data_IF_739091977097
#
_entry.id   IF_739091977097
#
_cell.length_a   1.000
_cell.length_b   1.000
_cell.length_c   1.000
_cell.angle_alpha   90.00
_cell.angle_beta   90.00
_cell.angle_gamma   90.00
#
_symmetry.space_group_name_H-M   'P 1'
#
loop_
_entity.id
_entity.type
_entity.pdbx_description
1 polymer ?
#
# COMPACT_ATOMS: atom_id res chain seq x y z
N UNK A 1 15.64 -13.50 5.90
CA UNK A 1 15.17 -12.86 4.82
C UNK A 1 13.54 -12.62 4.58
N UNK A 2 12.41 -13.47 5.01
CA UNK A 2 11.32 -13.55 4.39
C UNK A 2 11.03 -12.19 5.55
N UNK A 3 11.80 -11.90 7.39
CA UNK A 3 10.71 -11.00 7.85
C UNK A 3 11.53 -9.67 7.65
N UNK A 4 12.58 -9.61 7.05
CA UNK A 4 13.08 -7.84 6.34
C UNK A 4 11.61 -7.85 5.31
N UNK A 5 11.50 -8.52 4.29
CA UNK A 5 10.56 -8.16 3.41
C UNK A 5 9.02 -8.00 3.82
N UNK A 6 9.05 -8.61 4.72
CA UNK A 6 7.16 -8.44 5.45
C UNK A 6 7.33 -6.87 6.15
N UNK A 7 8.02 -6.82 6.98
CA UNK A 7 8.62 -5.30 7.34
C UNK A 7 8.62 -4.06 6.66
N UNK A 8 9.39 -4.54 5.35
CA UNK A 8 9.76 -3.54 4.42
C UNK A 8 7.88 -3.29 3.46
N UNK A 9 7.03 -4.47 3.81
CA UNK A 9 5.91 -4.52 3.05
C UNK A 9 4.53 -3.72 3.91
N UNK A 10 4.98 -3.72 5.33
CA UNK A 10 4.51 -2.83 6.46
C UNK A 10 4.82 -1.66 6.68
N UNK A 11 6.14 -1.10 6.18
CA UNK A 11 6.43 0.63 5.59
C UNK A 11 5.48 1.00 4.88
N UNK A 12 5.54 -0.08 3.72
CA UNK A 12 4.85 0.44 2.04
C UNK A 12 3.03 1.21 2.58
N UNK A 13 3.09 -0.26 3.19
CA UNK A 13 1.61 -0.06 3.75
C UNK A 13 1.19 1.26 4.67
N UNK A 14 2.26 1.57 5.15
CA UNK A 14 1.88 2.90 6.04
C UNK A 14 1.95 4.01 5.10
N UNK A 15 2.67 3.98 4.60
CA UNK A 15 2.90 5.55 3.72
C UNK A 15 2.00 5.77 2.39
N UNK A 16 1.54 4.51 2.15
CA UNK A 16 0.57 4.67 1.30
C UNK A 16 -0.59 5.35 2.41
N UNK A 17 -1.20 4.48 3.38
CA UNK A 17 -1.73 4.64 4.37
C UNK A 17 -1.96 6.57 4.82
N UNK A 18 -0.26 6.92 4.71
CA UNK A 18 -0.29 8.49 4.91
C UNK A 18 -0.65 9.11 3.32
N UNK A 19 0.07 8.53 2.11
CA UNK A 19 -0.47 9.25 1.35
C UNK A 19 -2.00 9.12 0.37
N UNK A 20 -2.77 8.08 1.46
CA UNK A 20 -4.04 8.48 1.28
C UNK A 20 -4.36 8.97 2.48
N UNK A 21 -4.19 9.59 2.85
CA UNK A 21 -4.80 10.20 4.17
C UNK A 21 -4.97 11.95 4.16
N UNK A 22 -6.60 12.47 3.92
CA UNK A 22 -6.84 13.11 3.92
C UNK A 22 -6.45 14.21 5.32
N UNK A 23 -5.25 14.94 5.48
CA UNK A 23 -5.42 15.80 6.43
C UNK A 23 -5.99 17.21 5.86
N UNK A 24 -6.28 17.68 7.27
CA UNK A 24 -6.70 18.91 6.95
C UNK A 24 -6.46 20.02 6.54
N UNK A 25 -5.71 19.76 5.63
CA UNK A 25 -4.89 21.32 4.76
C UNK A 25 -4.46 20.09 3.79
N UNK A 26 -4.66 18.24 3.14
CA UNK A 26 -3.46 17.96 2.41
C UNK A 26 -4.89 16.90 1.72
N UNK A 27 -4.84 17.34 0.07
CA UNK A 27 -5.46 16.20 -0.41
C UNK A 27 -5.07 14.64 -0.28
N UNK A 28 -6.14 13.50 -0.83
CA UNK A 28 -5.12 12.33 -0.40
C UNK A 28 -4.32 12.19 -2.15
N UNK A 29 -3.37 11.73 -2.03
CA UNK A 29 -2.34 11.69 -3.18
C UNK A 29 -2.72 10.19 -3.32
N UNK A 30 -4.27 9.88 -4.10
CA UNK A 30 -4.58 8.48 -4.24
C UNK A 30 -3.09 7.73 -5.20
N UNK A 31 -2.83 8.29 -6.54
CA UNK A 31 -1.74 7.65 -7.32
C UNK A 31 -0.31 7.19 -6.32
N UNK A 32 -0.12 8.07 -5.38
CA UNK A 32 1.11 7.73 -4.81
C UNK A 32 0.68 6.43 -3.66
N UNK A 33 -0.67 6.76 -3.12
CA UNK A 33 -1.17 5.17 -2.13
C UNK A 33 -0.97 4.21 -3.12
N UNK A 34 -2.08 4.37 -4.25
CA UNK A 34 -1.59 3.10 -4.88
C UNK A 34 -0.61 2.55 -5.32
N UNK A 35 0.64 3.33 -5.58
CA UNK A 35 2.09 2.73 -6.04
C UNK A 35 2.99 2.32 -4.67
N UNK A 36 2.35 2.78 -3.61
CA UNK A 36 2.90 2.12 -2.57
C UNK A 36 2.30 0.89 -2.11
N UNK A 37 0.84 1.05 -1.67
CA UNK A 37 0.46 -0.88 -1.95
C UNK A 37 0.67 -1.60 -3.04
N UNK A 38 0.85 -1.23 -3.73
CA UNK A 38 1.35 -2.30 -5.36
C UNK A 38 2.91 -2.98 -4.61
N UNK A 39 3.94 -1.87 -4.56
CA UNK A 39 5.17 -2.40 -3.88
C UNK A 39 5.09 -3.29 -2.30
N UNK A 40 4.21 -2.86 -1.55
CA UNK A 40 3.74 -3.88 -0.49
C UNK A 40 3.17 -4.82 -0.73
N UNK A 41 2.18 -5.34 -1.70
CA UNK A 41 1.86 -6.27 -2.41
C UNK A 41 3.15 -7.44 -3.02
N UNK A 42 4.13 -6.56 -3.32
CA UNK A 42 5.25 -7.58 -3.94
C UNK A 42 5.99 -7.82 -2.96
N UNK A 43 6.68 -6.97 -1.91
CA UNK A 43 7.27 -7.24 -0.37
C UNK A 43 6.52 -8.80 0.09
N UNK A 44 5.12 -8.40 0.45
CA UNK A 44 4.39 -9.88 1.22
C UNK A 44 4.70 -10.88 0.35
N UNK A 45 4.10 -10.75 -0.65
CA UNK A 45 4.34 -11.71 -1.66
C UNK A 45 5.95 -12.60 -1.71
N UNK A 46 6.88 -11.76 -1.80
CA UNK A 46 7.88 -12.29 -1.30
C UNK A 46 8.44 -12.80 -0.23
N UNK A 47 7.73 -12.21 0.69
CA UNK A 47 8.01 -12.83 1.78
C UNK A 47 6.50 -13.72 2.49
N UNK A 48 6.34 -14.46 1.95
CA UNK A 48 4.60 -15.18 1.74
C UNK A 48 4.40 -15.02 2.49
N UNK A 49 3.88 -14.04 2.72
CA UNK A 49 2.54 -13.28 3.50
C UNK A 49 1.41 -13.20 2.53
N UNK A 50 1.28 -14.09 1.88
CA UNK A 50 0.33 -14.02 0.96
C UNK A 50 -1.25 -13.47 1.26
N UNK A 51 -1.47 -13.15 2.81
CA UNK A 51 -2.75 -13.13 3.14
C UNK A 51 -2.44 -11.07 3.03
N UNK A 52 -1.08 -10.87 3.74
CA UNK A 52 -0.81 -9.70 3.87
C UNK A 52 -1.35 -8.94 2.38
N UNK A 53 -0.41 -9.44 1.53
CA UNK A 53 -0.19 -9.16 0.51
C UNK A 53 -1.43 -8.55 -0.80
N UNK A 54 -2.62 -10.07 -0.70
CA UNK A 54 -4.09 -9.79 -0.89
C UNK A 54 -4.33 -8.42 -0.47
N UNK A 55 -4.65 -8.13 0.72
CA UNK A 55 -4.83 -7.20 1.79
C UNK A 55 -4.30 -5.59 1.09
N UNK A 56 -2.83 -5.52 0.54
CA UNK A 56 -2.26 -4.45 0.14
C UNK A 56 -2.84 -4.69 -1.76
N UNK A 57 -2.93 -5.74 -2.62
CA UNK A 57 -3.31 -5.60 -3.51
C UNK A 57 -4.78 -4.76 -3.20
N UNK A 58 -6.00 -5.29 -2.27
CA UNK A 58 -6.82 -4.83 -2.66
C UNK A 58 -7.48 -3.11 -2.12
N UNK A 59 -6.31 -2.62 -1.18
CA UNK A 59 -6.08 -1.09 -1.01
C UNK A 59 -5.00 -0.65 -2.51
N UNK A 60 -4.78 -0.72 -3.17
CA UNK A 60 -4.04 -0.95 -4.11
C UNK A 60 -4.61 -0.34 -5.43
N UNK A 61 -6.12 -1.21 -5.19
CA UNK A 61 -7.08 -1.17 -6.71
C UNK A 61 -8.24 -0.10 -5.49
N UNK A 62 -8.37 -0.26 -4.87
CA UNK A 62 -9.42 0.89 -4.49
C UNK A 62 -8.42 2.19 -4.28
N UNK A 63 -7.39 2.24 -4.16
CA UNK A 63 -6.98 3.69 -4.34
C UNK A 63 -6.40 4.00 -5.65
N UNK A 64 -6.50 3.42 -6.71
CA UNK A 64 -6.19 2.99 -8.26
C UNK A 64 -7.65 3.73 -8.75
N UNK A 65 -8.95 3.24 -7.79
CA UNK A 65 -9.89 3.48 -7.97
C UNK A 65 -10.51 4.81 -7.71
N UNK A 66 -10.14 5.35 -6.42
CA UNK A 66 -10.23 6.57 -6.68
C UNK A 66 -9.43 7.58 -6.96
N UNK A 67 -8.63 7.92 -7.34
CA UNK A 67 -7.44 8.49 -8.31
C UNK A 67 -8.04 8.67 -9.40
N UNK A 68 -8.95 8.13 -10.21
CA UNK A 68 -9.39 8.27 -11.63
C UNK A 68 -10.97 8.93 -11.24
N UNK A 69 -11.85 8.70 -9.91
CA UNK A 69 -12.79 8.87 -9.80
C UNK A 69 -12.81 10.81 -8.83
#
# INVERSE_FOLDING_TARGET
MEAQRTRDGVKLMADGDKAASKGMFRKPDWDIAGGCYEKAGVAFKTGKAYDQAIQAYFKASDAMFKADA
#
